data_IF_993455040696
#
_entry.id   IF_993455040696
#
_cell.length_a   1.000
_cell.length_b   1.000
_cell.length_c   1.000
_cell.angle_alpha   90.00
_cell.angle_beta   90.00
_cell.angle_gamma   90.00
#
_symmetry.space_group_name_H-M   'P 1'
#
loop_
_entity.id
_entity.type
_entity.pdbx_description
1 polymer ?
#
# COMPACT_ATOMS: atom_id res chain seq x y z
N UNK A 1 -34.91 10.20 -32.35
CA UNK A 1 -33.79 10.64 -31.19
C UNK A 1 -33.35 9.68 -30.61
N UNK A 2 -32.35 9.04 -31.32
CA UNK A 2 -31.41 8.17 -30.64
C UNK A 2 -30.85 8.90 -29.16
N UNK A 3 -31.58 8.24 -28.09
CA UNK A 3 -30.88 8.30 -26.90
C UNK A 3 -29.69 7.67 -27.00
N UNK A 4 -28.63 8.53 -26.70
CA UNK A 4 -26.95 8.03 -26.49
C UNK A 4 -26.89 7.95 -24.71
N UNK A 5 -26.67 6.50 -25.03
CA UNK A 5 -26.20 6.16 -23.82
C UNK A 5 -24.93 6.77 -22.91
N UNK A 6 -24.89 7.33 -22.15
CA UNK A 6 -23.41 7.73 -21.53
C UNK A 6 -23.19 6.99 -20.67
N UNK A 7 -22.21 6.14 -21.39
CA UNK A 7 -21.13 5.07 -20.42
C UNK A 7 -20.33 5.91 -19.40
N UNK A 8 -20.70 5.99 -18.18
CA UNK A 8 -20.04 6.71 -17.24
C UNK A 8 -18.65 6.48 -17.59
N UNK A 9 -17.83 7.80 -17.48
CA UNK A 9 -16.84 7.63 -17.53
C UNK A 9 -16.42 7.07 -16.40
N UNK A 10 -15.26 6.02 -15.67
CA UNK A 10 -15.07 4.97 -14.22
C UNK A 10 -14.27 6.10 -14.14
N UNK A 11 -14.79 6.23 -12.53
CA UNK A 11 -13.98 7.32 -12.01
C UNK A 11 -13.02 7.05 -11.80
N UNK A 12 -11.76 7.73 -11.93
CA UNK A 12 -10.29 7.22 -11.52
C UNK A 12 -9.84 7.21 -10.19
N UNK A 13 -8.76 6.69 -9.69
CA UNK A 13 -8.63 6.13 -8.40
C UNK A 13 -9.03 7.53 -7.60
N UNK A 14 -9.20 7.34 -5.99
CA UNK A 14 -9.22 8.12 -5.17
C UNK A 14 -8.06 7.98 -4.44
N UNK A 15 -7.29 8.97 -3.62
CA UNK A 15 -6.07 8.99 -2.98
C UNK A 15 -6.49 9.58 -1.48
N UNK A 16 -6.09 8.73 -0.31
CA UNK A 16 -6.64 9.08 0.56
C UNK A 16 -4.73 9.31 1.93
N UNK A 17 -4.52 9.75 2.24
CA UNK A 17 -3.49 10.23 3.04
C UNK A 17 -3.26 10.64 4.09
N UNK A 18 -2.93 10.36 5.65
CA UNK A 18 -3.18 11.00 6.94
C UNK A 18 -2.53 12.61 6.50
N UNK A 19 -3.30 13.07 7.66
CA UNK A 19 -4.04 12.79 8.97
C UNK A 19 -5.88 12.29 8.50
N UNK A 20 -5.85 12.99 6.75
CA UNK A 20 -7.60 12.64 5.89
C UNK A 20 -7.83 11.62 6.81
N UNK A 21 -9.49 11.74 7.00
CA UNK A 21 -10.31 10.42 7.38
C UNK A 21 -10.60 9.92 6.28
N UNK A 22 -10.93 8.55 6.46
CA UNK A 22 -11.36 7.64 5.46
C UNK A 22 -12.47 6.94 5.34
N UNK A 23 -13.67 7.06 4.43
CA UNK A 23 -14.48 6.88 4.26
C UNK A 23 -15.31 5.23 4.97
N UNK A 24 -16.30 5.42 5.78
CA UNK A 24 -16.39 3.68 6.41
C UNK A 24 -17.73 3.63 5.77
N UNK A 25 -17.99 2.22 5.18
CA UNK A 25 -16.79 1.73 4.30
C UNK A 25 -16.68 2.13 3.29
N UNK A 26 -15.30 1.96 3.01
CA UNK A 26 -14.15 1.99 1.56
C UNK A 26 -15.35 1.90 0.73
N UNK A 27 -14.90 2.97 -0.58
CA UNK A 27 -15.32 2.74 -1.74
C UNK A 27 -14.35 2.34 -2.57
N UNK A 28 -15.38 1.24 -3.39
CA UNK A 28 -14.47 0.33 -4.24
C UNK A 28 -13.33 -0.47 -3.68
N UNK A 29 -12.80 -1.34 -4.69
CA UNK A 29 -11.67 -1.99 -4.13
C UNK A 29 -10.73 -0.70 -4.06
N UNK A 30 -9.98 -1.94 -2.53
CA UNK A 30 -8.94 -0.48 -2.18
C UNK A 30 -7.12 -1.55 -2.05
N UNK A 31 -6.55 -0.85 -1.82
CA UNK A 31 -4.85 -0.98 -1.79
C UNK A 31 -4.25 -0.17 -1.11
N UNK A 32 -3.61 -0.87 -0.38
CA UNK A 32 -2.83 0.00 0.83
C UNK A 32 -1.45 0.12 0.73
N UNK A 33 -0.49 1.05 0.57
CA UNK A 33 0.80 1.48 0.09
C UNK A 33 2.16 0.92 1.03
N UNK A 34 1.73 -0.31 1.41
CA UNK A 34 2.95 -0.54 2.67
C UNK A 34 4.56 -0.72 1.78
N UNK A 35 5.50 -0.31 3.50
CA UNK A 35 6.88 -0.42 2.69
C UNK A 35 7.62 0.63 3.64
N UNK A 36 8.68 1.18 2.65
CA UNK A 36 9.65 1.97 3.59
C UNK A 36 9.07 3.64 2.88
N UNK A 37 9.26 3.94 4.30
CA UNK A 37 9.29 5.43 4.55
C UNK A 37 10.66 6.02 5.52
N UNK A 38 11.52 6.15 4.52
CA UNK A 38 12.81 6.45 4.95
C UNK A 38 13.49 8.02 5.03
N UNK A 39 12.79 8.96 5.30
CA UNK A 39 13.22 10.44 5.07
C UNK A 39 14.44 10.53 4.11
N UNK A 40 14.60 11.16 2.83
CA UNK A 40 15.62 11.34 2.58
C UNK A 40 16.80 10.19 2.40
N UNK A 41 16.26 8.90 2.29
CA UNK A 41 16.90 7.74 1.90
C UNK A 41 15.68 7.28 0.80
N UNK A 42 14.58 6.67 1.07
CA UNK A 42 13.88 6.00 0.06
C UNK A 42 13.35 6.85 -0.78
N UNK A 43 13.33 6.07 -2.21
CA UNK A 43 12.33 7.17 -3.36
C UNK A 43 10.75 7.52 -2.75
N UNK A 44 10.23 8.35 -3.80
CA UNK A 44 9.16 8.27 -3.41
C UNK A 44 7.99 7.47 -4.36
N UNK A 45 8.01 6.27 -4.04
CA UNK A 45 7.77 5.42 -4.73
C UNK A 45 6.12 5.08 -4.10
N UNK A 46 5.68 5.41 -3.29
CA UNK A 46 4.30 5.86 -3.05
C UNK A 46 3.34 7.01 -4.01
N UNK A 47 4.36 7.69 -4.65
CA UNK A 47 3.54 8.48 -5.52
C UNK A 47 3.88 8.02 -7.05
N UNK A 48 4.97 7.31 -7.73
CA UNK A 48 5.20 6.73 -8.46
C UNK A 48 3.74 5.56 -8.42
N UNK A 49 4.07 5.02 -7.82
CA UNK A 49 2.63 3.85 -7.63
C UNK A 49 1.10 4.25 -7.94
N UNK A 50 1.20 5.18 -6.98
CA UNK A 50 0.26 6.49 -7.09
C UNK A 50 -0.42 6.84 -8.50
N UNK A 51 0.34 7.58 -9.02
CA UNK A 51 0.42 7.61 -10.53
C UNK A 51 0.16 6.37 -12.09
N UNK A 52 0.86 5.10 -11.15
CA UNK A 52 0.63 4.27 -11.89
C UNK A 52 -1.12 3.56 -12.10
N UNK A 53 -1.79 3.63 -10.79
CA UNK A 53 -2.67 3.23 -10.75
C UNK A 53 -3.96 4.41 -10.61
N UNK A 54 -3.89 5.76 -11.19
CA UNK A 54 -4.54 6.39 -11.05
C UNK A 54 -5.81 6.16 -11.96
N UNK A 55 -5.90 5.95 -12.91
CA UNK A 55 -7.20 5.58 -13.93
C UNK A 55 -7.75 4.24 -13.77
N UNK A 56 -7.30 3.86 -12.50
CA UNK A 56 -8.06 2.55 -11.63
C UNK A 56 -9.60 2.98 -10.83
N UNK A 57 -10.26 2.76 -11.06
CA UNK A 57 -11.35 3.31 -10.37
C UNK A 57 -11.36 2.57 -8.30
N UNK A 58 -10.48 2.61 -8.05
CA UNK A 58 -10.21 2.04 -6.86
C UNK A 58 -9.66 3.13 -5.62
N UNK A 59 -9.69 2.33 -4.22
CA UNK A 59 -9.59 3.59 -3.41
C UNK A 59 -7.61 3.69 -3.05
N UNK A 60 -6.93 4.13 -3.31
CA UNK A 60 -5.35 4.03 -2.75
C UNK A 60 -5.40 4.46 -0.91
N UNK A 61 -5.16 3.98 -0.40
CA UNK A 61 -4.76 4.27 1.39
C UNK A 61 -3.03 4.61 1.30
N UNK A 62 -2.58 5.78 0.98
CA UNK A 62 -1.11 6.07 0.71
C UNK A 62 -0.70 6.51 2.15
N UNK A 63 0.08 5.76 3.23
CA UNK A 63 0.99 6.28 4.27
C UNK A 63 1.53 7.60 4.77
N UNK A 64 2.24 8.04 3.55
CA UNK A 64 3.25 8.72 3.57
C UNK A 64 2.40 10.32 3.92
N UNK A 65 2.69 10.52 4.65
CA UNK A 65 2.15 12.12 5.64
C UNK A 65 2.94 12.78 4.98
N UNK A 66 2.61 14.17 4.30
CA UNK A 66 2.99 15.24 3.27
C UNK A 66 3.81 16.12 4.68
N UNK A 67 2.89 16.15 5.68
CA UNK A 67 3.14 17.21 6.64
C UNK A 67 4.58 16.60 7.83
N UNK A 68 4.62 15.22 7.85
CA UNK A 68 5.70 14.66 8.41
C UNK A 68 6.51 15.76 9.54
N UNK A 69 6.61 15.59 10.39
CA UNK A 69 7.54 16.42 11.56
C UNK A 69 8.47 15.02 12.19
N UNK A 70 10.33 14.99 11.95
CA UNK A 70 10.78 14.63 12.46
C UNK A 70 11.50 14.98 14.42
N UNK A 71 10.92 15.88 14.38
CA UNK A 71 10.35 16.26 16.46
C UNK A 71 9.51 15.74 17.02
N UNK A 72 8.93 14.42 16.29
CA UNK A 72 7.44 13.72 17.15
C UNK A 72 8.11 12.48 17.50
N UNK A 73 7.95 12.82 19.07
CA UNK A 73 8.44 11.40 19.75
C UNK A 73 7.25 10.11 19.42
N UNK A 74 8.56 9.46 19.11
CA UNK A 74 7.54 8.05 18.89
C UNK A 74 7.19 7.27 20.29
N UNK A 75 6.35 7.98 20.67
CA UNK A 75 5.50 7.31 21.93
C UNK A 75 4.02 7.20 21.62
N UNK A 76 2.90 6.44 21.94
CA UNK A 76 1.77 6.01 22.00
C UNK A 76 1.23 7.25 22.59
N UNK A 77 1.90 7.83 23.77
CA UNK A 77 1.16 9.58 24.47
C UNK A 77 1.53 10.61 23.54
N UNK A 78 2.09 10.42 22.18
CA UNK A 78 2.37 11.41 21.13
C UNK A 78 0.86 11.01 20.08
N UNK A 79 -0.02 12.28 20.42
CA UNK A 79 -1.08 12.45 19.55
C UNK A 79 -1.04 12.19 18.00
N UNK A 80 -0.04 12.71 17.42
CA UNK A 80 0.14 13.19 16.17
C UNK A 80 1.06 11.66 15.58
N UNK A 81 1.45 10.93 16.28
CA UNK A 81 2.49 10.01 16.26
C UNK A 81 1.48 8.79 16.27
N UNK A 82 0.63 8.77 17.45
CA UNK A 82 -0.17 7.50 18.00
C UNK A 82 -1.52 7.80 16.47
N UNK A 83 -2.09 8.56 15.81
CA UNK A 83 -2.59 8.72 15.29
C UNK A 83 -2.10 7.81 13.53
N UNK A 84 -0.75 8.57 13.28
CA UNK A 84 -0.44 7.91 12.13
C UNK A 84 -0.65 6.73 12.72
N UNK A 85 -0.21 5.60 13.81
CA UNK A 85 0.27 4.56 13.53
C UNK A 85 -0.97 3.46 13.47
N UNK A 86 -2.65 4.37 14.08
CA UNK A 86 -3.44 4.15 14.48
C UNK A 86 -4.00 3.97 12.85
N UNK A 87 -4.06 5.29 11.99
CA UNK A 87 -4.38 5.43 10.98
C UNK A 87 -4.02 3.95 9.66
N UNK A 88 -2.46 3.54 9.80
CA UNK A 88 -2.07 2.77 9.27
C UNK A 88 -2.34 1.62 9.05
N UNK A 89 -2.42 0.87 10.43
CA UNK A 89 -2.99 0.10 11.15
C UNK A 89 -4.26 -0.18 10.47
N UNK A 90 -5.53 0.57 10.75
CA UNK A 90 -6.73 0.84 10.53
C UNK A 90 -6.73 0.45 8.99
N UNK A 91 -6.41 1.09 8.27
CA UNK A 91 -5.81 1.01 6.68
C UNK A 91 -5.83 -0.11 6.59
N UNK A 92 -4.69 -1.06 6.51
CA UNK A 92 -4.22 -2.19 6.78
C UNK A 92 -4.91 -3.27 6.75
N UNK A 93 -5.89 -3.23 8.01
CA UNK A 93 -7.40 -3.96 8.40
C UNK A 93 -8.09 -3.99 7.27
N UNK A 94 -8.53 -3.11 6.74
CA UNK A 94 -9.74 -2.33 5.89
C UNK A 94 -9.43 -2.94 4.36
N UNK A 95 -7.85 -2.17 3.63
CA UNK A 95 -7.84 -2.28 2.44
C UNK A 95 -7.83 -3.52 2.08
N UNK A 96 -8.57 -4.16 0.77
CA UNK A 96 -8.43 -5.41 0.00
C UNK A 96 -7.00 -6.27 -0.28
N UNK A 97 -6.12 -5.06 -0.69
CA UNK A 97 -5.19 -5.50 -0.69
C UNK A 97 -3.96 -4.91 -0.21
N UNK A 98 -2.51 -5.21 -0.04
CA UNK A 98 -1.65 -4.52 0.45
C UNK A 98 -0.51 -4.80 -0.17
N UNK A 99 0.10 -3.61 -0.74
CA UNK A 99 0.89 -3.60 -1.77
C UNK A 99 2.32 -3.13 -1.03
N UNK A 100 2.95 -4.00 -0.53
CA UNK A 100 4.44 -3.98 0.15
C UNK A 100 5.31 -4.08 -0.46
N UNK A 101 6.77 -2.58 -0.45
CA UNK A 101 7.68 -2.12 -1.03
C UNK A 101 8.66 -2.11 0.25
N UNK A 102 9.57 -2.79 -0.04
CA UNK A 102 11.43 -2.58 0.74
C UNK A 102 11.91 -1.97 -0.02
N UNK A 103 12.52 -0.74 -0.31
CA UNK A 103 13.26 -0.22 -0.92
C UNK A 103 14.92 -0.98 -0.64
N UNK A 104 15.34 -0.61 -1.35
CA UNK A 104 17.07 -1.23 -1.20
C UNK A 104 17.26 -0.24 -0.21
N UNK A 105 18.67 -0.55 0.65
CA UNK A 105 19.05 0.50 1.31
C UNK A 105 18.32 1.10 3.01
N UNK A 106 16.98 0.75 2.85
CA UNK A 106 16.35 1.31 3.87
C UNK A 106 16.54 -0.05 5.05
N UNK A 107 15.51 0.53 6.23
CA UNK A 107 16.02 -0.71 7.34
C UNK A 107 14.64 -1.21 7.58
N UNK A 108 13.08 -0.54 7.38
CA UNK A 108 12.17 -0.92 7.21
C UNK A 108 11.76 -1.57 8.43
N UNK A 109 11.74 -1.32 9.85
CA UNK A 109 11.78 -2.37 10.75
C UNK A 109 10.14 -2.40 10.68
N UNK A 110 9.55 -1.09 10.81
CA UNK A 110 7.67 -0.97 10.88
C UNK A 110 7.37 -2.17 9.93
N UNK A 111 7.39 -2.05 8.69
CA UNK A 111 7.12 -2.81 7.45
C UNK A 111 7.68 -4.46 7.72
N UNK A 112 8.56 -5.11 8.14
CA UNK A 112 9.29 -6.04 8.31
C UNK A 112 7.84 -6.73 10.22
N UNK A 113 7.59 -5.56 10.72
CA UNK A 113 6.57 -6.09 11.81
C UNK A 113 5.09 -5.83 11.16
N UNK A 114 4.57 -5.59 10.12
CA UNK A 114 3.62 -5.18 9.36
C UNK A 114 3.32 -6.54 8.37
N UNK A 115 4.62 -6.89 7.73
CA UNK A 115 4.57 -8.34 7.01
C UNK A 115 4.07 -9.47 7.64
N UNK A 116 4.72 -9.75 9.15
CA UNK A 116 4.03 -10.59 9.69
C UNK A 116 2.65 -10.48 10.66
N UNK A 117 2.08 -9.14 10.65
CA UNK A 117 0.83 -9.13 11.27
C UNK A 117 -0.27 -9.22 10.08
N UNK A 118 0.39 -9.11 8.87
CA UNK A 118 -0.82 -9.59 8.14
C UNK A 118 -0.43 -10.84 6.74
N UNK A 119 0.23 -11.62 7.57
CA UNK A 119 1.20 -12.63 6.38
C UNK A 119 -0.12 -13.71 6.19
N UNK A 120 -0.86 -13.82 7.41
CA UNK A 120 -2.20 -15.09 7.10
C UNK A 120 -3.16 -14.56 6.37
N UNK A 121 -3.46 -13.21 6.20
CA UNK A 121 -4.74 -12.64 5.51
C UNK A 121 -4.70 -13.10 4.12
N UNK A 122 -3.71 -13.07 3.24
CA UNK A 122 -4.08 -13.05 1.72
C UNK A 122 -3.83 -12.08 0.95
N UNK A 123 -4.19 -10.65 2.07
CA UNK A 123 -4.06 -9.49 1.31
C UNK A 123 -2.88 -9.47 0.77
N UNK A 124 -1.41 -9.21 1.01
CA UNK A 124 -0.28 -9.06 0.49
C UNK A 124 0.26 -9.42 -0.84
N UNK A 125 0.73 -8.24 -1.58
CA UNK A 125 1.40 -8.50 -2.60
C UNK A 125 2.78 -7.89 -2.22
N UNK A 126 4.17 -8.79 -1.77
CA UNK A 126 5.73 -8.09 -1.57
C UNK A 126 6.39 -8.11 -2.84
N UNK A 127 7.58 -6.48 -2.98
CA UNK A 127 8.08 -6.41 -3.63
C UNK A 127 9.28 -6.53 -2.57
N UNK A 128 10.73 -7.13 -2.67
CA UNK A 128 12.01 -7.11 -2.02
C UNK A 128 12.85 -7.51 -3.06
N UNK A 129 13.43 -6.20 -3.89
CA UNK A 129 14.66 -5.86 -4.48
C UNK A 129 15.82 -6.69 -3.89
N UNK A 130 17.01 -7.04 -4.90
CA UNK A 130 18.34 -6.94 -3.77
C UNK A 130 18.74 -5.36 -3.32
N UNK A 131 19.58 -5.92 -2.33
CA UNK A 131 20.11 -4.69 -1.54
C UNK A 131 19.04 -4.27 -0.20
N UNK A 132 17.92 -5.24 -0.38
CA UNK A 132 17.55 -4.88 1.28
C UNK A 132 18.25 -6.06 2.36
N UNK A 133 19.08 -5.61 3.39
CA UNK A 133 19.22 -5.59 4.13
C UNK A 133 18.90 -7.00 4.91
N UNK A 134 17.70 -7.65 5.14
CA UNK A 134 16.96 -7.97 5.37
C UNK A 134 16.45 -9.65 4.71
N UNK A 135 16.58 -9.25 3.04
CA UNK A 135 16.25 -9.51 1.90
C UNK A 135 15.56 -11.71 2.57
N UNK A 136 16.45 -11.85 2.75
CA UNK A 136 16.41 -13.67 3.07
C UNK A 136 15.70 -14.06 4.15
N UNK A 137 15.26 -13.12 4.89
CA UNK A 137 13.57 -12.92 5.74
C UNK A 137 12.43 -12.76 5.55
N UNK A 138 12.76 -11.86 4.44
CA UNK A 138 11.73 -11.51 3.92
C UNK A 138 10.75 -12.87 2.80
N UNK A 139 11.71 -13.06 2.16
CA UNK A 139 11.83 -14.42 1.24
C UNK A 139 11.21 -15.18 2.14
N UNK A 140 12.03 -15.78 2.92
CA UNK A 140 11.35 -17.41 3.79
C UNK A 140 10.13 -16.69 4.54
N UNK A 141 10.06 -16.07 4.70
CA UNK A 141 8.22 -15.20 5.46
C UNK A 141 7.12 -15.47 4.26
N UNK A 142 7.50 -14.72 3.13
CA UNK A 142 6.59 -14.94 1.80
C UNK A 142 6.62 -16.58 1.72
N UNK A 143 7.57 -17.04 1.40
CA UNK A 143 7.32 -18.65 1.13
C UNK A 143 6.66 -19.33 1.76
N UNK A 144 7.04 -19.46 3.38
CA UNK A 144 5.92 -20.18 4.13
C UNK A 144 4.67 -19.78 4.32
N UNK A 145 4.62 -18.27 4.24
CA UNK A 145 3.00 -18.09 4.26
C UNK A 145 2.25 -18.02 2.84
N UNK A 146 3.27 -18.39 1.93
CA UNK A 146 2.86 -18.53 0.27
C UNK A 146 2.15 -16.85 -0.17
N UNK A 147 3.15 -15.89 0.48
CA UNK A 147 2.52 -14.62 -0.27
C UNK A 147 3.76 -14.25 -1.05
N UNK A 148 2.80 -13.95 -2.38
CA UNK A 148 3.42 -13.10 -3.30
C UNK A 148 4.52 -12.66 -2.83
N UNK A 149 5.68 -12.73 -4.05
CA UNK A 149 7.07 -12.01 -3.84
C UNK A 149 7.44 -11.91 -4.99
N UNK A 150 7.77 -10.61 -5.23
CA UNK A 150 8.84 -9.64 -6.58
C UNK A 150 10.14 -9.45 -6.69
N UNK A 151 10.92 -9.44 -7.29
CA UNK A 151 12.14 -8.84 -7.26
C UNK A 151 12.58 -7.55 -7.33
N UNK A 152 11.76 -7.02 -8.53
CA UNK A 152 11.54 -5.43 -9.24
C UNK A 152 10.70 -5.06 -9.53
N UNK A 153 10.79 -4.05 -9.61
CA UNK A 153 9.74 -2.34 -9.73
C UNK A 153 8.67 -2.82 -10.11
N UNK A 154 8.89 -3.45 -11.75
CA UNK A 154 8.38 -3.61 -12.74
C UNK A 154 7.28 -4.67 -12.83
N UNK A 155 7.64 -5.68 -12.41
CA UNK A 155 6.86 -6.80 -12.09
C UNK A 155 6.23 -6.97 -10.67
N UNK A 156 6.45 -6.10 -9.50
CA UNK A 156 5.75 -5.71 -8.63
C UNK A 156 4.17 -5.16 -9.05
N UNK A 157 4.59 -3.66 -10.25
CA UNK A 157 3.36 -2.89 -10.52
C UNK A 157 2.39 -4.14 -11.43
N UNK A 158 3.39 -4.73 -12.63
CA UNK A 158 2.46 -5.19 -13.00
C UNK A 158 1.68 -6.24 -12.52
N UNK A 159 1.87 -6.89 -11.33
CA UNK A 159 1.09 -7.80 -10.47
C UNK A 159 0.05 -7.88 -10.10
N UNK A 160 0.59 -5.96 -9.21
CA UNK A 160 -0.49 -5.71 -8.78
C UNK A 160 -1.50 -5.18 -9.54
N UNK A 161 -1.44 -4.71 -10.27
CA UNK A 161 -2.04 -3.81 -11.58
C UNK A 161 -2.99 -5.13 -11.96
N UNK A 162 -2.43 -6.34 -12.29
CA UNK A 162 -3.23 -7.60 -12.65
C UNK A 162 -4.32 -8.26 -11.50
N UNK A 163 -3.48 -8.21 -10.37
CA UNK A 163 -4.67 -8.39 -9.01
C UNK A 163 -6.02 -7.76 -9.01
N UNK A 164 -5.37 -6.42 -8.86
CA UNK A 164 -6.68 -5.65 -8.81
C UNK A 164 -7.65 -5.61 -9.71
N UNK A 165 -7.32 -5.53 -11.18
CA UNK A 165 -8.33 -5.85 -11.94
C UNK A 165 -9.04 -7.45 -12.03
N UNK A 166 -8.57 -8.59 -11.71
CA UNK A 166 -8.67 -9.58 -11.54
C UNK A 166 -9.94 -9.63 -10.80
N UNK A 167 -9.62 -8.95 -9.15
CA UNK A 167 -10.82 -8.65 -8.24
C UNK A 167 -11.57 -7.87 -8.51
N UNK A 168 -11.64 -6.71 -9.24
CA UNK A 168 -12.61 -5.97 -9.94
C UNK A 168 -13.41 -6.65 -10.63
N UNK A 169 -12.94 -7.68 -11.29
CA UNK A 169 -14.23 -8.55 -12.15
C UNK A 169 -15.13 -9.44 -11.77
N UNK A 170 -13.95 -9.63 -10.28
CA UNK A 170 -15.05 -10.96 -9.73
C UNK A 170 -15.66 -10.32 -8.51
N UNK A 171 -16.13 -8.86 -8.34
CA UNK A 171 -17.09 -8.35 -7.06
C UNK A 171 -17.76 -7.21 -7.93
N UNK A 172 -18.17 -7.54 -9.77
CA UNK A 172 -18.99 -7.99 -10.27
C UNK A 172 -20.01 -8.56 -10.94
#
# INVERSE_FOLDING_TARGET
>A
MTSSSTHGAGAGAKVYKPPQEVPDPLEGLSVFLAGSIEMGKAELWQDKLTERLRDLPITILNPRRDGWDSTWEQRKSNPEFAYQVKWELDCQRRADVIAMYFSPDTKSPITLMELGLFASTGKLLVCCPDGFWRKGNVEIVCEEQKIPLTECWKDFVDQLVDKLKSLMHSQS
#
